data_IF_934412497467
#
_entry.id   IF_934412497467
#
_cell.length_a   1.000
_cell.length_b   1.000
_cell.length_c   1.000
_cell.angle_alpha   90.00
_cell.angle_beta   90.00
_cell.angle_gamma   90.00
#
_symmetry.space_group_name_H-M   'P 1'
#
loop_
_entity.id
_entity.type
_entity.pdbx_description
1 polymer ?
#
# COMPACT_ATOMS: atom_id res chain seq x y z
N UNK A 1 42.29 -31.54 19.98
CA UNK A 1 40.55 -32.11 20.57
C UNK A 1 39.57 -30.82 21.20
N UNK A 2 39.23 -30.07 20.54
CA UNK A 2 38.69 -29.00 21.13
C UNK A 2 37.63 -28.99 21.55
N UNK A 3 36.82 -29.16 22.76
CA UNK A 3 35.75 -29.07 23.64
C UNK A 3 36.24 -27.45 24.04
N UNK A 4 35.00 -26.60 23.49
CA UNK A 4 35.04 -24.97 23.98
C UNK A 4 33.73 -24.49 23.44
N UNK A 5 32.57 -24.29 24.23
CA UNK A 5 31.82 -22.96 24.17
C UNK A 5 30.97 -22.54 23.21
N UNK A 6 29.51 -23.52 23.48
CA UNK A 6 28.57 -23.80 23.04
C UNK A 6 27.45 -22.22 23.94
N UNK A 7 27.94 -21.02 24.06
CA UNK A 7 27.32 -20.46 25.12
C UNK A 7 27.21 -18.99 24.47
N UNK A 8 25.86 -18.77 24.39
CA UNK A 8 25.46 -17.01 24.22
C UNK A 8 25.03 -16.64 23.06
N UNK A 9 23.75 -17.20 22.16
CA UNK A 9 23.35 -16.04 21.42
C UNK A 9 21.91 -15.93 21.77
N UNK A 10 22.17 -14.43 23.05
CA UNK A 10 20.96 -13.78 23.23
C UNK A 10 21.43 -12.07 22.58
N UNK A 11 21.01 -11.74 21.47
CA UNK A 11 21.45 -10.76 20.77
C UNK A 11 19.85 -9.86 20.44
N UNK A 12 19.32 -8.50 20.43
CA UNK A 12 18.64 -7.80 20.43
C UNK A 12 18.20 -7.71 18.68
N UNK A 13 17.04 -8.78 18.44
CA UNK A 13 16.50 -8.79 16.92
C UNK A 13 15.28 -7.69 17.09
N UNK A 14 15.02 -7.08 18.02
CA UNK A 14 13.71 -6.70 19.01
C UNK A 14 12.37 -5.78 18.04
N UNK A 15 12.95 -5.13 17.40
CA UNK A 15 12.17 -4.10 16.52
C UNK A 15 11.40 -4.53 15.14
N UNK A 16 11.69 -5.47 14.66
CA UNK A 16 11.56 -5.24 12.91
C UNK A 16 10.23 -5.86 12.73
N UNK A 17 9.71 -6.54 13.03
CA UNK A 17 8.60 -7.51 12.69
C UNK A 17 7.08 -7.26 13.27
N UNK A 18 6.97 -6.77 14.50
CA UNK A 18 5.71 -6.81 15.37
C UNK A 18 4.75 -5.33 15.35
N UNK A 19 4.61 -4.68 14.54
CA UNK A 19 3.44 -3.49 14.38
C UNK A 19 2.77 -4.31 13.68
N UNK A 20 0.79 -4.45 13.86
CA UNK A 20 0.27 -5.06 13.51
C UNK A 20 -0.69 -3.33 12.65
N UNK A 21 0.10 -2.34 12.58
CA UNK A 21 -0.28 -1.05 11.43
C UNK A 21 1.27 -1.03 11.08
N UNK A 22 1.77 -1.45 9.63
CA UNK A 22 2.68 -0.66 8.83
C UNK A 22 2.53 0.51 8.47
N UNK A 23 3.77 1.46 8.26
CA UNK A 23 3.49 2.77 7.20
C UNK A 23 4.19 2.76 6.37
N UNK A 24 3.93 2.75 5.05
CA UNK A 24 4.78 2.74 3.71
C UNK A 24 4.51 3.89 2.83
N UNK A 25 5.68 4.68 3.10
CA UNK A 25 5.22 6.06 1.59
C UNK A 25 5.40 5.23 -0.19
N UNK A 26 4.78 5.89 -0.31
CA UNK A 26 4.32 6.11 -1.47
C UNK A 26 4.98 7.34 -2.44
N UNK A 27 5.51 6.79 -3.95
CA UNK A 27 5.84 7.96 -4.53
C UNK A 27 4.61 7.75 -6.12
N UNK A 28 5.18 9.41 -6.33
CA UNK A 28 4.20 9.41 -7.47
C UNK A 28 4.79 8.45 -8.54
N UNK A 29 3.92 8.21 -9.40
CA UNK A 29 4.44 7.67 -11.23
C UNK A 29 4.05 5.96 -10.73
N UNK A 30 4.98 5.61 -10.41
CA UNK A 30 5.11 3.98 -10.13
C UNK A 30 4.10 3.59 -8.78
N UNK A 31 4.45 4.24 -7.64
CA UNK A 31 3.59 3.75 -6.40
C UNK A 31 2.25 3.71 -6.53
N UNK A 32 1.43 4.53 -7.31
CA UNK A 32 0.16 4.20 -7.77
C UNK A 32 0.08 2.87 -8.56
N UNK A 33 1.15 2.68 -9.20
CA UNK A 33 1.07 1.36 -9.77
C UNK A 33 0.86 0.31 -9.41
N UNK A 34 1.89 0.28 -8.25
CA UNK A 34 2.20 -0.81 -7.02
C UNK A 34 0.33 -0.77 -6.42
N UNK A 35 0.06 0.13 -5.78
CA UNK A 35 -1.37 0.16 -5.82
C UNK A 35 -2.76 -0.15 -6.56
N UNK A 36 -2.62 -0.35 -7.78
CA UNK A 36 -2.92 -0.96 -8.72
C UNK A 36 -3.28 -2.55 -8.92
N UNK A 37 -1.81 -2.19 -8.97
CA UNK A 37 -1.53 -3.94 -9.54
C UNK A 37 -1.55 -5.35 -8.07
N UNK A 38 -0.85 -4.62 -6.96
CA UNK A 38 -0.58 -5.51 -5.84
C UNK A 38 -2.07 -5.04 -4.59
N UNK A 39 -2.55 -4.10 -4.63
CA UNK A 39 -3.50 -3.79 -3.62
C UNK A 39 -5.18 -3.93 -4.35
N UNK A 40 -5.18 -3.16 -5.40
CA UNK A 40 -6.65 -3.02 -5.97
C UNK A 40 -6.82 -4.29 -7.07
N UNK A 41 -6.28 -5.13 -6.73
CA UNK A 41 -6.43 -5.83 -8.25
C UNK A 41 -7.87 -7.18 -7.91
N UNK A 42 -8.47 -6.51 -8.18
CA UNK A 42 -9.99 -7.02 -8.07
C UNK A 42 -10.82 -5.97 -9.00
N UNK A 43 -10.52 -5.37 -9.76
CA UNK A 43 -10.73 -4.24 -10.16
C UNK A 43 -11.74 -4.28 -11.89
N UNK A 44 -11.94 -5.72 -12.60
CA UNK A 44 -12.23 -5.97 -13.46
C UNK A 44 -13.64 -6.31 -13.26
N UNK A 45 -14.05 -5.34 -13.67
CA UNK A 45 -15.73 -4.71 -13.95
C UNK A 45 -17.15 -5.62 -13.56
N UNK A 46 -17.54 -5.01 -12.54
CA UNK A 46 -18.82 -6.32 -12.09
C UNK A 46 -19.84 -5.15 -11.41
N UNK A 47 -21.02 -5.52 -11.74
CA UNK A 47 -22.52 -4.78 -11.97
C UNK A 47 -23.22 -4.44 -10.37
N UNK A 48 -24.27 -3.52 -10.29
CA UNK A 48 -24.68 -2.93 -9.41
C UNK A 48 -25.51 -3.05 -8.58
N UNK A 49 -25.35 -4.23 -8.05
CA UNK A 49 -26.42 -4.64 -6.78
C UNK A 49 -26.25 -6.06 -5.74
N UNK A 50 -25.70 -5.76 -4.67
CA UNK A 50 -26.58 -6.93 -3.71
C UNK A 50 -25.46 -7.58 -2.73
N UNK A 51 -26.31 -7.97 -1.70
CA UNK A 51 -26.13 -8.78 -0.40
C UNK A 51 -24.40 -9.33 0.18
N UNK A 52 -24.56 -9.54 1.06
CA UNK A 52 -23.44 -10.04 2.30
C UNK A 52 -22.87 -11.74 1.70
N UNK A 53 -23.88 -12.16 0.94
CA UNK A 53 -23.32 -14.06 0.35
C UNK A 53 -22.53 -13.66 -1.11
N UNK A 54 -22.46 -12.68 -1.66
CA UNK A 54 -21.22 -12.58 -2.98
C UNK A 54 -19.81 -12.54 -2.75
N UNK A 55 -19.39 -12.08 -2.28
CA UNK A 55 -17.83 -11.82 -1.52
C UNK A 55 -17.59 -13.26 -1.53
N UNK A 56 -18.22 -14.58 -1.17
CA UNK A 56 -17.65 -16.44 -1.39
C UNK A 56 -17.07 -16.29 -2.78
N UNK A 57 -17.87 -15.90 -3.39
CA UNK A 57 -17.87 -16.27 -5.17
C UNK A 57 -17.17 -15.71 -6.20
N UNK A 58 -17.35 -14.59 -6.00
CA UNK A 58 -16.32 -13.39 -6.38
C UNK A 58 -14.99 -14.10 -6.23
N UNK A 59 -14.10 -13.80 -7.84
CA UNK A 59 -12.84 -13.81 -7.79
C UNK A 59 -12.16 -12.32 -7.30
N UNK A 60 -10.90 -12.71 -6.75
CA UNK A 60 -10.42 -11.80 -6.09
C UNK A 60 -11.00 -11.00 -4.58
N UNK A 61 -10.54 -9.64 -4.49
CA UNK A 61 -10.86 -9.27 -3.01
C UNK A 61 -11.88 -7.89 -2.87
N UNK A 62 -13.00 -7.41 -2.11
CA UNK A 62 -13.47 -6.51 -2.21
C UNK A 62 -13.26 -5.36 -2.75
N UNK A 63 -13.87 -4.71 -3.95
CA UNK A 63 -13.63 -3.31 -4.19
C UNK A 63 -12.89 -2.07 -3.05
N UNK A 64 -12.10 -1.51 -3.50
CA UNK A 64 -11.62 -0.20 -2.83
C UNK A 64 -12.90 1.08 -2.37
N UNK A 65 -12.82 1.01 -1.18
CA UNK A 65 -14.00 2.59 -0.72
C UNK A 65 -13.22 3.82 -0.22
N UNK A 66 -13.39 5.00 -0.80
CA UNK A 66 -12.98 5.93 -0.09
C UNK A 66 -13.63 5.97 1.11
N UNK A 67 -12.62 6.81 1.87
CA UNK A 67 -12.61 7.36 3.39
C UNK A 67 -12.59 8.43 3.91
N UNK A 68 -13.01 8.45 5.05
CA UNK A 68 -12.08 10.13 5.58
C UNK A 68 -13.12 11.37 5.11
N UNK A 69 -13.05 12.95 5.97
CA UNK A 69 -13.28 14.08 5.98
C UNK A 69 -13.13 14.38 4.19
N UNK A 70 -11.43 14.72 4.00
CA UNK A 70 -11.08 14.66 3.29
C UNK A 70 -11.48 14.27 1.97
N UNK A 71 -12.10 12.98 1.48
CA UNK A 71 -12.89 12.54 1.30
C UNK A 71 -14.10 13.11 0.22
N UNK A 72 -14.80 13.27 1.35
CA UNK A 72 -16.35 13.66 1.51
C UNK A 72 -16.22 15.26 1.09
N UNK A 73 -15.07 15.75 1.61
CA UNK A 73 -14.57 17.42 0.76
C UNK A 73 -14.63 17.31 -0.80
N UNK A 74 -13.74 16.57 -1.44
CA UNK A 74 -14.21 16.61 -2.47
C UNK A 74 -15.10 15.22 -3.57
N UNK A 75 -15.96 15.33 -3.13
CA UNK A 75 -17.37 14.80 -2.87
C UNK A 75 -16.92 12.77 -3.04
N UNK A 76 -16.20 12.45 -3.01
CA UNK A 76 -15.63 11.17 -2.83
C UNK A 76 -16.50 10.06 -2.23
N UNK A 77 -16.99 9.44 -2.54
CA UNK A 77 -17.84 7.93 -1.50
C UNK A 77 -17.85 6.64 -2.65
N UNK A 78 -18.22 5.96 -1.80
CA UNK A 78 -18.54 4.62 -2.37
C UNK A 78 -16.72 3.91 -3.15
N UNK A 79 -17.57 3.02 -4.31
CA UNK A 79 -15.67 2.34 -4.59
C UNK A 79 -14.59 3.39 -5.31
N UNK A 80 -13.59 3.10 -5.07
CA UNK A 80 -12.34 3.51 -5.75
C UNK A 80 -12.39 3.32 -7.14
N UNK A 81 -11.67 4.34 -7.95
CA UNK A 81 -11.76 3.53 -9.27
C UNK A 81 -10.33 3.81 -9.80
N UNK A 82 -9.35 3.06 -10.71
CA UNK A 82 -8.05 3.26 -11.61
C UNK A 82 -8.35 4.83 -11.35
N UNK A 83 -8.88 5.12 -12.34
CA UNK A 83 -8.82 6.49 -12.51
C UNK A 83 -8.36 7.70 -11.36
N UNK A 84 -9.31 7.91 -10.86
CA UNK A 84 -9.21 8.14 -9.56
C UNK A 84 -8.28 8.23 -8.98
N UNK A 85 -7.29 7.18 -8.76
CA UNK A 85 -6.13 6.52 -7.98
C UNK A 85 -5.64 7.24 -8.67
N UNK A 86 -4.64 7.12 -10.17
CA UNK A 86 -4.29 8.05 -11.17
C UNK A 86 -4.13 9.03 -11.11
N UNK A 87 -5.31 9.62 -10.97
CA UNK A 87 -5.16 10.95 -10.81
C UNK A 87 -4.66 11.58 -9.42
N UNK A 88 -5.20 11.41 -8.49
CA UNK A 88 -4.75 11.52 -7.30
C UNK A 88 -3.19 11.20 -6.57
N UNK A 89 -3.12 9.79 -6.93
CA UNK A 89 -1.66 9.41 -6.27
C UNK A 89 -0.40 9.51 -7.91
N UNK A 90 -1.05 9.10 -8.63
CA UNK A 90 0.27 9.51 -9.83
C UNK A 90 0.27 10.96 -10.04
N UNK A 91 -0.20 11.99 -10.43
CA UNK A 91 -0.61 12.94 -10.97
C UNK A 91 -0.92 14.08 -10.17
N UNK A 92 -1.55 13.80 -9.42
CA UNK A 92 -1.69 15.00 -8.28
C UNK A 92 -2.90 15.64 -8.45
N UNK A 93 -3.66 15.16 -9.35
CA UNK A 93 -5.19 15.86 -9.98
C UNK A 93 -6.01 15.29 -8.82
N UNK A 94 -7.02 16.27 -8.99
CA UNK A 94 -9.05 15.87 -8.63
C UNK A 94 -9.13 14.77 -8.91
N UNK A 95 -9.54 13.47 -7.74
CA UNK A 95 -9.68 12.10 -8.78
C UNK A 95 -10.92 12.24 -9.79
N UNK A 96 -12.07 13.17 -9.84
CA UNK A 96 -12.77 13.30 -11.18
C UNK A 96 -12.20 14.21 -12.15
N UNK A 97 -10.85 14.27 -12.42
CA UNK A 97 -9.94 14.86 -13.03
C UNK A 97 -10.66 14.84 -14.43
N UNK A 98 -10.94 13.94 -15.03
CA UNK A 98 -11.41 13.84 -16.58
C UNK A 98 -12.75 14.62 -16.76
N UNK A 99 -13.71 14.55 -15.42
CA UNK A 99 -14.99 15.17 -15.97
C UNK A 99 -14.67 16.30 -15.54
N UNK A 100 -13.41 16.86 -15.22
CA UNK A 100 -13.11 18.43 -14.75
C UNK A 100 -12.65 18.92 -15.97
N UNK A 101 -11.87 18.04 -16.65
CA UNK A 101 -11.41 18.37 -18.16
C UNK A 101 -11.66 18.27 -19.56
N UNK A 102 -12.64 17.32 -18.90
CA UNK A 102 -13.61 17.49 -20.50
C UNK A 102 -14.56 18.87 -20.34
N UNK A 103 -15.22 18.85 -19.07
CA UNK A 103 -16.31 20.25 -18.94
C UNK A 103 -15.32 21.61 -19.59
N UNK A 104 -14.20 21.44 -19.05
CA UNK A 104 -12.90 22.57 -19.83
C UNK A 104 -12.80 22.65 -20.93
N UNK A 105 -12.47 21.99 -21.58
CA UNK A 105 -12.34 21.78 -22.79
C UNK A 105 -13.89 21.88 -23.91
N UNK A 106 -14.38 21.58 -23.15
CA UNK A 106 -16.09 21.95 -23.88
C UNK A 106 -16.25 23.76 -23.70
N UNK A 107 -15.73 24.19 -22.81
CA UNK A 107 -15.80 24.95 -22.47
C UNK A 107 -14.80 25.99 -22.81
N UNK A 108 -14.39 25.55 -23.93
CA UNK A 108 -13.22 26.22 -25.13
C UNK A 108 -11.98 26.32 -23.92
N UNK A 109 -11.84 25.91 -23.14
CA UNK A 109 -10.00 26.10 -22.59
C UNK A 109 -9.09 25.34 -23.48
N UNK A 110 -8.20 25.80 -23.08
CA UNK A 110 -6.89 24.24 -23.86
C UNK A 110 -6.81 23.59 -22.79
N UNK A 111 -5.73 22.48 -23.38
CA UNK A 111 -5.45 21.08 -22.03
C UNK A 111 -4.84 21.46 -21.23
N UNK A 112 -3.58 22.75 -21.20
CA UNK A 112 -3.18 23.11 -20.00
C UNK A 112 -4.24 23.66 -19.38
N UNK A 113 -5.14 24.81 -19.77
CA UNK A 113 -6.20 25.08 -18.81
C UNK A 113 -6.92 23.92 -17.89
N UNK A 114 -6.75 23.28 -18.83
CA UNK A 114 -7.82 22.17 -18.00
C UNK A 114 -7.35 21.08 -17.11
N UNK A 115 -6.01 21.20 -17.35
CA UNK A 115 -5.37 20.00 -16.70
C UNK A 115 -5.26 20.80 -15.34
N UNK A 116 -4.70 22.47 -15.24
CA UNK A 116 -4.87 23.65 -14.58
C UNK A 116 -6.22 23.40 -13.45
N UNK A 117 -7.37 23.35 -13.84
CA UNK A 117 -8.68 23.08 -13.63
C UNK A 117 -8.46 21.94 -12.72
N UNK A 118 -8.05 21.07 -12.99
CA UNK A 118 -8.29 19.34 -12.05
C UNK A 118 -7.23 19.38 -11.59
N UNK A 119 -6.35 20.35 -10.99
CA UNK A 119 -5.20 20.44 -10.18
C UNK A 119 -5.34 20.71 -8.59
N UNK A 120 -5.29 19.81 -7.71
CA UNK A 120 -5.36 19.81 -6.52
C UNK A 120 -3.50 20.25 -6.03
N UNK A 121 -3.41 22.13 -5.38
CA UNK A 121 -2.26 21.94 -5.11
C UNK A 121 -1.30 22.13 -5.78
N UNK A 122 0.21 21.81 -6.01
CA UNK A 122 1.02 21.94 -6.53
C UNK A 122 1.45 20.29 -7.21
N UNK A 123 1.70 20.15 -8.07
CA UNK A 123 2.02 18.95 -9.41
C UNK A 123 2.88 18.37 -8.23
N UNK A 124 2.97 17.11 -8.46
CA UNK A 124 4.17 16.48 -7.54
C UNK A 124 5.65 16.29 -8.49
N UNK A 125 6.19 16.90 -7.61
CA UNK A 125 7.85 17.64 -8.11
C UNK A 125 8.44 16.02 -8.65
N UNK A 126 8.81 15.84 -10.06
CA UNK A 126 10.12 15.20 -10.24
C UNK A 126 11.06 15.71 -10.59
N UNK A 127 12.42 15.34 -9.67
CA UNK A 127 13.90 15.70 -9.69
C UNK A 127 14.24 15.31 -10.42
N UNK A 128 14.82 15.82 -11.86
CA UNK A 128 15.53 15.10 -13.00
C UNK A 128 16.81 15.98 -12.99
N UNK A 129 17.81 15.83 -12.81
CA UNK A 129 19.21 16.82 -13.43
C UNK A 129 19.36 16.46 -14.41
N UNK A 130 18.86 16.17 -15.37
CA UNK A 130 19.19 16.44 -17.31
C UNK A 130 17.67 16.30 -17.79
N UNK A 131 17.40 17.48 -18.85
CA UNK A 131 16.23 17.68 -19.60
C UNK A 131 15.92 15.78 -20.63
N UNK A 132 14.74 15.40 -20.51
CA UNK A 132 14.17 14.12 -21.16
C UNK A 132 13.48 14.47 -21.94
N UNK A 133 14.34 13.98 -23.34
CA UNK A 133 13.27 14.32 -24.56
C UNK A 133 12.51 13.38 -25.11
N UNK A 134 12.63 12.07 -24.35
CA UNK A 134 11.85 10.95 -24.14
C UNK A 134 10.36 11.61 -23.72
N UNK A 135 10.24 12.31 -22.03
CA UNK A 135 9.67 12.95 -21.23
C UNK A 135 9.23 13.61 -22.23
N UNK A 136 9.52 14.87 -23.45
CA UNK A 136 8.82 16.04 -23.50
C UNK A 136 7.81 15.64 -24.74
N UNK A 137 8.32 14.55 -25.35
CA UNK A 137 7.64 13.55 -26.77
C UNK A 137 6.20 12.93 -25.68
N UNK A 138 6.56 12.40 -24.69
CA UNK A 138 5.69 11.83 -24.09
C UNK A 138 4.18 12.86 -23.73
N UNK A 139 4.33 13.97 -22.49
CA UNK A 139 4.48 15.09 -22.61
C UNK A 139 3.10 15.47 -23.48
N UNK A 140 4.13 16.12 -24.98
CA UNK A 140 3.30 16.52 -26.58
C UNK A 140 2.21 15.29 -26.33
N UNK A 141 2.26 14.32 -26.47
CA UNK A 141 1.49 12.86 -27.21
C UNK A 141 0.38 12.88 -26.20
N UNK A 142 0.57 12.83 -25.00
CA UNK A 142 -0.44 13.15 -23.68
C UNK A 142 -1.52 14.13 -23.91
N UNK A 143 -0.42 15.49 -23.82
CA UNK A 143 -1.20 16.70 -24.69
C UNK A 143 -2.61 16.61 -25.93
N UNK A 144 -2.18 15.90 -26.84
CA UNK A 144 -2.61 15.51 -27.83
C UNK A 144 -3.78 14.56 -27.53
N UNK A 145 -3.66 12.96 -26.61
CA UNK A 145 -4.29 12.50 -26.14
C UNK A 145 -5.68 13.07 -25.61
N UNK A 146 -5.38 14.28 -24.58
CA UNK A 146 -6.70 14.74 -24.49
C UNK A 146 -6.92 15.35 -24.96
N UNK A 147 -6.87 16.41 -25.72
CA UNK A 147 -7.46 17.16 -26.38
C UNK A 147 -8.38 16.28 -27.87
N UNK A 148 -8.42 14.54 -28.19
CA UNK A 148 -9.08 14.10 -29.15
C UNK A 148 -9.89 13.34 -27.83
N UNK A 149 -9.76 13.09 -27.04
CA UNK A 149 -10.54 12.04 -25.86
C UNK A 149 -11.47 12.45 -25.04
N UNK A 150 -10.77 14.18 -24.81
CA UNK A 150 -10.86 14.72 -23.71
C UNK A 150 -11.18 14.23 -22.34
N UNK A 151 -10.39 13.47 -22.15
CA UNK A 151 -10.10 12.62 -20.70
C UNK A 151 -8.11 12.11 -20.79
N UNK A 152 -7.92 11.85 -19.72
CA UNK A 152 -6.29 11.52 -19.30
C UNK A 152 -6.36 10.02 -19.96
N UNK A 153 -5.01 9.55 -20.61
CA UNK A 153 -4.63 8.34 -20.67
C UNK A 153 -4.60 7.57 -19.53
N UNK A 154 -5.56 6.04 -19.74
CA UNK A 154 -5.04 5.15 -18.84
C UNK A 154 -4.06 4.25 -18.62
N UNK A 155 -3.60 3.55 -17.74
CA UNK A 155 -2.37 3.06 -17.66
C UNK A 155 -1.79 2.81 -19.11
N UNK A 156 -2.48 1.36 -19.86
CA UNK A 156 -1.82 0.54 -20.99
C UNK A 156 -1.74 1.64 -22.48
N UNK A 157 -2.63 2.85 -22.32
CA UNK A 157 -2.67 3.83 -23.17
C UNK A 157 -1.62 4.72 -23.00
N UNK A 158 -1.09 5.00 -21.43
CA UNK A 158 0.02 5.76 -20.81
C UNK A 158 1.53 4.63 -21.53
N UNK A 159 1.40 3.48 -21.37
CA UNK A 159 2.39 2.68 -21.24
C UNK A 159 3.12 3.01 -22.93
N UNK A 160 1.85 2.38 -23.81
CA UNK A 160 1.91 2.52 -25.15
C UNK A 160 2.60 4.21 -25.67
N UNK A 161 2.21 5.10 -25.31
CA UNK A 161 2.82 6.45 -25.18
C UNK A 161 3.81 6.51 -25.22
N UNK A 162 3.94 6.40 -24.04
CA UNK A 162 6.07 6.73 -23.61
C UNK A 162 6.76 5.43 -24.21
N UNK A 163 6.26 4.46 -24.58
CA UNK A 163 6.72 3.58 -25.41
C UNK A 163 7.20 4.01 -26.93
N UNK A 164 6.22 4.43 -27.56
CA UNK A 164 6.11 5.40 -29.17
C UNK A 164 7.45 6.71 -28.92
N UNK A 165 7.05 7.15 -27.50
CA UNK A 165 7.97 8.46 -27.41
C UNK A 165 9.76 7.98 -27.52
N UNK A 166 9.56 7.42 -26.66
CA UNK A 166 11.10 6.46 -26.49
C UNK A 166 11.25 6.17 -28.17
N UNK A 167 10.54 5.50 -28.72
CA UNK A 167 10.76 4.40 -30.22
C UNK A 167 11.58 6.20 -31.09
N UNK A 168 10.53 7.12 -30.99
CA UNK A 168 10.57 8.46 -31.71
C UNK A 168 11.53 9.16 -31.71
N UNK A 169 11.97 9.29 -30.22
CA UNK A 169 13.32 10.03 -29.52
C UNK A 169 14.98 8.90 -30.27
N UNK A 170 14.73 7.46 -30.03
CA UNK A 170 15.72 6.89 -30.68
C UNK A 170 15.89 6.85 -32.02
N UNK A 171 14.52 6.54 -32.88
CA UNK A 171 14.86 6.55 -34.42
C UNK A 171 15.75 7.56 -35.00
N UNK A 172 15.30 8.76 -34.28
CA UNK A 172 16.27 9.96 -34.29
C UNK A 172 17.40 10.44 -34.33
N UNK A 173 17.76 9.51 -32.97
CA UNK A 173 19.12 9.25 -32.77
C UNK A 173 20.12 8.29 -33.07
N UNK A 174 19.61 7.18 -33.09
CA UNK A 174 20.38 5.95 -34.03
C UNK A 174 20.03 6.38 -35.18
N UNK A 175 19.48 7.09 -36.25
CA UNK A 175 19.29 7.37 -37.74
C UNK A 175 18.57 5.67 -37.90
N UNK A 176 18.31 5.34 -37.41
CA UNK A 176 17.51 3.59 -37.68
C UNK A 176 16.38 3.46 -36.63
N UNK A 177 15.02 2.00 -36.93
CA UNK A 177 14.45 1.83 -36.10
C UNK A 177 14.81 0.93 -35.11
N UNK A 178 14.55 1.34 -33.83
CA UNK A 178 15.47 0.99 -32.20
C UNK A 178 14.94 -0.87 -32.11
N UNK A 179 15.49 -1.34 -31.85
CA UNK A 179 14.82 -2.60 -31.23
C UNK A 179 14.31 -2.29 -29.69
N UNK A 180 13.55 -3.47 -29.06
CA UNK A 180 12.68 -3.44 -28.29
C UNK A 180 13.69 -3.25 -26.82
N UNK A 181 14.76 -4.14 -27.00
CA UNK A 181 15.63 -3.57 -25.53
C UNK A 181 16.78 -2.07 -25.31
N UNK A 182 16.86 -1.71 -27.13
CA UNK A 182 16.94 -0.27 -26.65
C UNK A 182 16.05 0.87 -26.43
N UNK A 183 14.46 0.20 -26.52
CA UNK A 183 13.66 1.05 -25.86
C UNK A 183 13.58 0.88 -24.68
N UNK A 184 13.34 -0.47 -24.25
CA UNK A 184 13.16 -1.29 -22.67
C UNK A 184 14.86 -0.14 -21.65
N UNK A 185 15.55 -0.53 -22.27
CA UNK A 185 16.77 0.21 -21.63
C UNK A 185 17.18 1.88 -21.77
N UNK A 186 16.27 2.51 -22.52
CA UNK A 186 16.45 4.11 -22.54
C UNK A 186 15.19 4.50 -21.54
N UNK A 187 13.88 3.59 -21.47
CA UNK A 187 13.11 4.06 -20.29
C UNK A 187 13.49 3.80 -18.89
N UNK A 188 14.33 2.58 -18.75
CA UNK A 188 15.13 2.14 -17.69
C UNK A 188 15.76 3.21 -17.33
N UNK A 189 16.68 3.69 -17.81
CA UNK A 189 17.74 4.73 -17.28
C UNK A 189 17.14 6.11 -17.66
N UNK A 190 16.24 6.45 -18.17
CA UNK A 190 15.12 7.63 -17.56
C UNK A 190 14.73 7.69 -16.32
N UNK A 191 13.88 6.21 -15.88
CA UNK A 191 13.37 5.99 -14.57
C UNK A 191 15.19 6.10 -13.88
N UNK A 192 15.89 5.91 -13.65
CA UNK A 192 17.22 5.59 -12.83
C UNK A 192 17.31 7.30 -12.35
N UNK A 193 17.16 7.93 -13.39
CA UNK A 193 17.54 9.76 -13.28
C UNK A 193 16.57 10.28 -12.78
N UNK A 194 15.86 9.97 -12.49
CA UNK A 194 14.24 10.64 -11.80
C UNK A 194 14.08 10.51 -10.32
N UNK A 195 13.88 11.41 -9.31
CA UNK A 195 13.76 11.34 -8.31
C UNK A 195 11.72 11.58 -7.86
N UNK A 196 11.40 10.76 -7.91
CA UNK A 196 9.70 11.16 -7.49
C UNK A 196 8.87 11.94 -6.11
N UNK A 197 8.50 13.01 -6.21
CA UNK A 197 7.72 12.85 -4.95
C UNK A 197 7.09 11.92 -3.99
N UNK A 198 6.39 12.27 -2.86
CA UNK A 198 5.82 11.50 -2.46
C UNK A 198 4.29 12.16 -2.58
N UNK A 199 3.60 11.02 -3.03
CA UNK A 199 2.02 10.67 -3.11
C UNK A 199 1.29 10.88 -2.28
N UNK A 200 1.60 9.94 -1.54
CA UNK A 200 0.69 9.18 -0.39
C UNK A 200 1.39 8.21 0.72
N UNK A 201 1.10 7.94 1.53
CA UNK A 201 1.17 6.87 3.04
C UNK A 201 0.14 5.86 2.78
N UNK A 202 0.62 4.42 2.72
CA UNK A 202 0.03 3.46 2.92
C UNK A 202 -0.17 2.49 3.90
N UNK A 203 -1.21 3.01 4.78
CA UNK A 203 -1.39 2.43 6.45
C UNK A 203 -1.50 1.07 6.43
N UNK A 204 -0.83 -0.14 6.31
CA UNK A 204 -1.77 -1.81 6.35
C UNK A 204 -1.95 -2.10 7.81
N UNK A 205 -3.11 -2.06 7.82
CA UNK A 205 -3.68 -2.77 9.54
C UNK A 205 -3.68 -4.62 8.93
N UNK A 206 -3.01 -5.52 10.12
CA UNK A 206 -3.01 -6.21 9.16
C UNK A 206 -3.48 -7.19 11.78
N UNK A 207 -4.60 -7.62 11.78
CA UNK A 207 -4.82 -8.32 12.75
C UNK A 207 -3.79 -9.42 13.91
N UNK A 208 -3.84 -9.70 14.61
CA UNK A 208 -2.64 -10.91 15.11
C UNK A 208 -3.13 -11.93 14.40
N UNK A 209 -1.74 -12.87 14.12
CA UNK A 209 -2.25 -14.44 13.36
C UNK A 209 -3.11 -15.15 13.83
N UNK A 210 -3.39 -15.20 15.25
CA UNK A 210 -4.16 -16.18 16.04
C UNK A 210 -6.04 -15.67 15.72
N UNK A 211 -5.82 -14.40 15.04
CA UNK A 211 -7.25 -13.75 14.91
C UNK A 211 -7.57 -13.95 13.43
N UNK A 212 -6.44 -13.74 12.44
CA UNK A 212 -6.55 -14.23 11.05
C UNK A 212 -6.83 -16.10 10.56
N UNK A 213 -6.01 -17.07 12.02
CA UNK A 213 -6.29 -18.05 11.81
C UNK A 213 -7.51 -18.54 11.43
N UNK A 214 -8.32 -18.12 13.12
CA UNK A 214 -9.71 -17.79 13.49
C UNK A 214 -10.15 -17.69 12.41
N UNK A 215 -10.64 -16.50 11.83
CA UNK A 215 -11.16 -16.25 10.38
C UNK A 215 -11.04 -16.77 9.39
N UNK A 216 -10.24 -17.64 9.23
CA UNK A 216 -9.89 -18.25 7.83
C UNK A 216 -10.30 -19.69 8.24
N UNK A 217 -10.23 -20.26 9.68
CA UNK A 217 -10.56 -21.68 9.65
C UNK A 217 -12.11 -21.24 10.39
N UNK A 218 -12.74 -20.24 10.90
CA UNK A 218 -14.13 -20.50 11.64
C UNK A 218 -15.06 -20.59 10.57
N UNK A 219 -16.35 -20.48 11.26
CA UNK A 219 -17.31 -20.47 10.96
C UNK A 219 -17.95 -19.29 9.95
N UNK A 220 -18.84 -19.49 9.33
CA UNK A 220 -19.26 -18.15 8.48
C UNK A 220 -19.37 -17.07 9.24
N UNK A 221 -19.89 -17.25 10.71
CA UNK A 221 -20.68 -16.47 11.81
C UNK A 221 -19.34 -15.56 12.28
N UNK A 222 -18.54 -16.38 12.47
CA UNK A 222 -16.72 -16.22 12.91
C UNK A 222 -16.34 -15.16 12.78
N UNK A 223 -16.32 -15.79 10.65
CA UNK A 223 -15.75 -15.02 9.75
C UNK A 223 -16.25 -13.36 9.87
N UNK A 224 -17.30 -13.25 9.61
CA UNK A 224 -18.43 -12.66 9.33
C UNK A 224 -18.00 -10.99 10.82
N UNK A 225 -18.55 -12.01 11.94
CA UNK A 225 -17.73 -11.12 13.22
C UNK A 225 -16.33 -10.17 12.93
N UNK A 226 -15.46 -11.01 12.86
CA UNK A 226 -14.27 -10.84 12.49
C UNK A 226 -13.94 -9.95 11.88
N UNK A 227 -14.33 -9.88 10.68
CA UNK A 227 -14.26 -9.09 9.44
C UNK A 227 -14.91 -7.88 9.71
N UNK A 228 -16.11 -7.89 10.55
CA UNK A 228 -16.74 -5.95 10.79
C UNK A 228 -15.91 -5.71 11.98
N UNK A 229 -15.40 -6.78 13.01
CA UNK A 229 -14.57 -5.97 14.02
C UNK A 229 -13.00 -5.33 13.51
N UNK A 230 -12.56 -6.00 12.39
CA UNK A 230 -10.98 -5.55 11.57
C UNK A 230 -11.76 -4.10 11.09
N UNK A 231 -13.05 -3.51 10.10
CA UNK A 231 -13.18 -2.50 9.39
C UNK A 231 -13.36 -2.00 10.76
N UNK A 232 -14.06 -1.75 11.81
CA UNK A 232 -14.73 -0.74 12.63
C UNK A 232 -13.27 -0.17 13.56
N UNK A 233 -12.36 -0.94 13.76
CA UNK A 233 -11.35 -0.92 14.68
C UNK A 233 -10.25 -0.22 13.42
N UNK A 234 -9.95 -0.28 12.30
CA UNK A 234 -9.40 0.21 10.76
C UNK A 234 -10.43 1.70 10.93
N UNK A 235 -11.77 1.94 11.08
CA UNK A 235 -11.95 3.01 11.02
C UNK A 235 -11.73 3.98 12.03
N UNK A 236 -12.09 3.37 13.53
CA UNK A 236 -11.80 4.32 14.10
C UNK A 236 -10.21 5.08 14.27
N UNK A 237 -9.21 3.81 14.17
CA UNK A 237 -8.04 4.27 14.56
C UNK A 237 -7.80 5.44 13.32
N UNK A 238 -8.28 5.27 12.11
CA UNK A 238 -8.06 6.01 10.80
C UNK A 238 -8.97 7.30 11.08
N UNK A 239 -10.46 7.93 11.93
CA UNK A 239 -10.70 8.57 11.95
C UNK A 239 -9.84 9.50 13.34
N UNK A 240 -9.49 8.70 14.28
CA UNK A 240 -8.65 9.68 15.26
C UNK A 240 -7.23 10.14 14.81
N UNK A 241 -6.49 9.17 13.91
CA UNK A 241 -5.56 9.66 12.72
C UNK A 241 -5.67 10.89 12.42
N UNK A 242 -6.85 10.87 11.82
CA UNK A 242 -7.49 12.21 10.86
C UNK A 242 -7.55 13.39 12.13
N UNK A 243 -8.34 13.12 13.28
CA UNK A 243 -8.56 14.40 14.18
C UNK A 243 -7.15 14.89 14.68
N UNK A 244 -6.06 14.16 14.54
CA UNK A 244 -4.81 14.50 14.85
C UNK A 244 -3.19 14.84 14.43
N UNK A 245 -3.39 14.36 13.56
CA UNK A 245 -2.49 14.00 12.31
C UNK A 245 -3.08 14.31 10.55
N UNK A 246 -4.04 15.10 10.63
CA UNK A 246 -4.38 16.19 9.07
C UNK A 246 -4.28 17.19 9.33
N UNK A 247 -2.73 17.37 9.34
CA UNK A 247 -1.85 18.89 9.28
C UNK A 247 -0.77 18.90 8.28
N UNK A 248 -0.76 19.86 7.77
CA UNK A 248 -0.13 20.49 6.61
C UNK A 248 0.76 22.07 6.95
N UNK A 249 2.12 22.45 6.13
CA UNK A 249 2.57 23.29 6.27
C UNK A 249 2.34 24.96 5.26
N UNK A 250 2.81 25.73 6.40
CA UNK A 250 3.11 27.10 5.73
C UNK A 250 4.23 27.95 6.03
N UNK A 251 4.20 29.43 5.30
CA UNK A 251 5.33 29.95 5.59
C UNK A 251 6.56 29.51 4.62
N UNK A 252 8.05 30.39 4.80
CA UNK A 252 9.06 30.03 3.99
C UNK A 252 9.28 28.40 5.03
N UNK A 253 9.86 27.75 4.10
CA UNK A 253 10.61 26.19 4.70
C UNK A 253 9.19 26.03 5.84
N UNK A 254 8.25 26.10 5.56
CA UNK A 254 6.89 25.58 6.46
C UNK A 254 6.84 25.91 7.75
N UNK A 255 7.61 26.82 7.81
CA UNK A 255 7.59 26.99 9.85
C UNK A 255 6.35 26.82 10.94
N UNK A 256 5.29 27.28 9.96
CA UNK A 256 3.81 27.39 10.16
C UNK A 256 2.76 25.54 10.20
N UNK A 257 2.70 24.76 11.18
CA UNK A 257 1.58 24.03 10.92
C UNK A 257 0.02 24.35 11.16
N UNK A 258 -0.34 24.18 10.16
CA UNK A 258 -2.19 24.37 10.16
C UNK A 258 -2.84 23.05 10.14
N UNK A 259 -4.13 23.24 10.51
CA UNK A 259 -4.81 21.57 10.66
C UNK A 259 -5.31 21.71 9.32
N UNK A 260 -5.56 20.28 8.73
CA UNK A 260 -6.19 20.12 7.37
C UNK A 260 -7.95 19.86 8.04
N UNK A 261 -8.70 20.17 6.86
CA UNK A 261 -9.92 19.55 7.32
C UNK A 261 -10.33 18.21 6.93
N UNK A 262 -9.36 17.20 6.14
CA UNK A 262 -9.60 15.63 6.74
C UNK A 262 -8.24 15.37 6.05
N UNK A 263 -8.74 13.68 6.09
CA UNK A 263 -7.57 12.83 5.04
C UNK A 263 -8.70 12.56 4.06
N UNK A 264 -7.99 12.53 2.69
CA UNK A 264 -8.55 11.70 1.41
C UNK A 264 -7.83 10.39 1.33
N UNK A 265 -8.95 9.05 2.20
CA UNK A 265 -8.18 7.99 2.10
C UNK A 265 -8.83 6.72 0.92
N UNK A 266 -8.11 5.88 0.84
CA UNK A 266 -8.82 5.10 -0.47
C UNK A 266 -8.15 3.45 0.49
N UNK A 267 -9.37 2.94 1.06
CA UNK A 267 -9.10 1.59 1.66
C UNK A 267 -9.13 0.25 0.86
N UNK A 268 -8.48 -0.68 1.04
CA UNK A 268 -8.59 -2.14 -0.13
C UNK A 268 -8.51 -2.91 0.95
N UNK A 269 -9.29 -4.05 1.01
CA UNK A 269 -8.96 -5.09 1.67
C UNK A 269 -9.13 -6.35 1.06
N UNK A 270 -8.17 -7.17 2.16
CA UNK A 270 -7.51 -8.29 1.49
C UNK A 270 -7.58 -9.57 2.23
N UNK A 271 -7.64 -10.95 1.97
CA UNK A 271 -8.32 -12.02 2.47
C UNK A 271 -6.94 -12.84 3.24
N UNK A 272 -5.73 -12.99 2.15
CA UNK A 272 -5.03 -13.97 2.23
C UNK A 272 -3.59 -12.78 1.77
N UNK A 273 -2.18 -13.32 2.77
CA UNK A 273 -1.32 -12.89 2.10
C UNK A 273 -0.41 -13.46 0.69
N UNK A 274 0.75 -12.82 0.48
CA UNK A 274 0.78 -13.39 -1.06
C UNK A 274 1.85 -14.98 -1.12
N UNK A 275 1.76 -15.72 0.01
CA UNK A 275 1.89 -17.47 0.21
C UNK A 275 -0.12 -17.87 0.08
N UNK A 276 -0.94 -17.56 0.39
CA UNK A 276 -2.34 -17.73 0.34
C UNK A 276 -2.46 -17.65 1.84
N UNK A 277 -1.64 -17.68 2.48
CA UNK A 277 -2.33 -18.07 3.94
C UNK A 277 -3.69 -16.96 4.44
N UNK A 278 -4.29 -17.60 5.75
CA UNK A 278 -5.28 -16.66 5.71
C UNK A 278 -4.93 -15.23 6.83
N UNK A 279 -4.79 -14.30 5.90
CA UNK A 279 -4.42 -12.83 6.59
C UNK A 279 -5.28 -11.65 6.57
N UNK A 280 -6.55 -11.42 7.24
CA UNK A 280 -7.20 -10.41 6.96
C UNK A 280 -6.88 -9.26 6.90
N UNK A 281 -6.54 -8.28 5.97
CA UNK A 281 -6.23 -6.89 6.48
C UNK A 281 -6.23 -5.90 5.39
N UNK A 282 -5.96 -4.52 5.83
CA UNK A 282 -6.57 -3.49 5.02
C UNK A 282 -5.64 -2.28 4.95
N UNK A 283 -5.11 -2.41 3.70
CA UNK A 283 -4.51 -1.37 2.92
C UNK A 283 -5.20 0.14 2.99
N UNK A 284 -4.53 1.20 4.12
CA UNK A 284 -5.48 2.31 3.85
C UNK A 284 -4.47 3.15 3.50
N UNK A 285 -4.44 3.45 2.18
CA UNK A 285 -3.94 4.33 1.15
C UNK A 285 -4.26 5.84 1.48
N UNK A 286 -3.27 7.21 2.27
CA UNK A 286 -3.47 8.05 3.12
C UNK A 286 -3.05 9.27 1.65
N UNK A 287 -3.71 10.33 1.10
CA UNK A 287 -3.35 10.79 0.04
C UNK A 287 -2.08 11.60 0.48
N UNK A 288 -1.03 12.42 0.03
CA UNK A 288 0.08 13.16 0.44
C UNK A 288 -0.38 14.52 0.09
N UNK A 289 -2.02 14.96 -0.29
CA UNK A 289 -2.85 16.13 -0.36
C UNK A 289 -3.98 15.97 0.44
N UNK A 290 -3.57 17.07 1.30
CA UNK A 290 -4.46 17.85 2.28
C UNK A 290 -5.15 19.03 1.67
N UNK A 291 -6.41 19.44 1.77
CA UNK A 291 -6.59 21.10 2.29
C UNK A 291 -6.76 21.44 3.41
N UNK A 292 -5.98 22.49 3.50
CA UNK A 292 -5.43 23.30 4.83
C UNK A 292 -7.10 23.83 5.05
N UNK A 293 -7.30 24.35 6.72
CA UNK A 293 -8.38 24.82 7.28
C UNK A 293 -8.56 26.43 6.65
N UNK A 294 -7.21 26.73 5.49
CA UNK A 294 -6.95 28.58 4.92
C UNK A 294 -7.53 27.44 3.45
N UNK A 295 -8.50 26.79 2.88
CA UNK A 295 -8.77 26.43 1.64
C UNK A 295 -8.01 26.32 0.70
N UNK A 296 -6.81 25.91 1.07
CA UNK A 296 -5.28 25.79 0.26
C UNK A 296 -5.40 24.26 0.33
N UNK A 297 -4.95 23.60 -0.88
CA UNK A 297 -3.81 22.20 -1.06
C UNK A 297 -2.87 22.29 -0.70
N UNK A 298 -2.50 21.39 -0.15
CA UNK A 298 -1.08 21.50 -0.11
C UNK A 298 -0.57 20.12 0.17
N UNK A 299 0.59 19.62 0.53
CA UNK A 299 1.37 18.18 0.92
C UNK A 299 1.04 18.47 2.46
N UNK A 300 0.93 16.77 3.03
CA UNK A 300 0.71 16.45 4.13
C UNK A 300 1.68 16.49 4.96
N UNK A 301 1.67 16.97 6.17
CA UNK A 301 3.46 16.83 7.19
C UNK A 301 3.25 15.25 8.03
N UNK A 302 3.44 14.44 7.15
CA UNK A 302 3.40 13.17 7.72
C UNK A 302 4.54 12.82 8.57
N UNK A 303 5.16 14.03 9.08
CA UNK A 303 6.04 13.27 9.95
C UNK A 303 5.14 13.08 11.73
N UNK A 304 4.23 13.95 11.98
CA UNK A 304 3.53 13.54 12.99
C UNK A 304 2.80 12.40 12.97
N UNK A 305 2.22 11.91 11.93
CA UNK A 305 1.92 10.58 11.33
C UNK A 305 2.51 9.63 11.46
N UNK A 306 3.85 9.36 11.08
CA UNK A 306 5.48 9.08 10.96
C UNK A 306 5.61 8.71 12.71
N UNK A 307 5.66 9.64 13.38
CA UNK A 307 5.84 9.31 14.52
C UNK A 307 5.00 8.82 15.62
N UNK A 308 3.55 8.93 15.17
CA UNK A 308 2.68 8.30 15.81
C UNK A 308 2.46 6.56 15.42
N UNK A 309 3.08 6.33 14.61
CA UNK A 309 2.57 5.00 14.08
C UNK A 309 2.81 4.19 14.79
N UNK A 310 3.66 4.01 16.20
CA UNK A 310 3.32 2.94 17.11
C UNK A 310 2.41 2.85 18.00
N UNK A 311 1.42 4.45 18.40
CA UNK A 311 0.77 4.60 18.91
C UNK A 311 -0.05 4.14 17.93
N UNK A 312 -0.74 4.46 16.83
CA UNK A 312 -1.84 3.98 15.99
C UNK A 312 -1.81 2.13 15.93
N UNK A 313 -1.09 1.38 16.15
CA UNK A 313 -0.58 0.18 15.81
C UNK A 313 -1.31 -0.04 16.90
N UNK A 314 -1.05 0.41 18.28
CA UNK A 314 -1.34 -0.30 19.77
C UNK A 314 -2.48 0.46 19.72
N UNK A 315 -3.28 1.11 19.28
CA UNK A 315 -4.65 1.61 19.38
C UNK A 315 -5.61 0.84 18.89
N UNK A 316 -5.23 0.45 17.11
CA UNK A 316 -5.64 -0.72 16.04
C UNK A 316 -5.80 -2.01 16.92
N UNK A 317 -4.97 -2.33 17.53
CA UNK A 317 -4.30 -3.69 18.29
C UNK A 317 -5.92 -3.50 19.65
N UNK A 318 -5.73 -2.69 20.54
CA UNK A 318 -6.48 -2.35 21.84
C UNK A 318 -8.01 -2.32 21.30
N UNK A 319 -8.36 -1.65 19.94
CA UNK A 319 -10.07 -1.82 19.74
C UNK A 319 -10.11 -3.18 18.96
N UNK A 320 -9.44 -3.91 18.11
CA UNK A 320 -10.31 -5.22 17.72
C UNK A 320 -10.23 -6.26 18.59
N UNK A 321 -9.57 -6.15 19.37
CA UNK A 321 -9.18 -7.44 20.47
C UNK A 321 -10.47 -6.73 21.73
N UNK A 322 -10.65 -5.21 22.09
CA UNK A 322 -11.85 -5.41 23.16
C UNK A 322 -13.03 -5.42 22.12
N UNK A 323 -13.23 -5.26 20.91
CA UNK A 323 -14.46 -5.93 20.44
C UNK A 323 -15.07 -7.20 19.91
N UNK A 324 -13.68 -8.35 19.43
CA UNK A 324 -13.92 -9.63 19.39
C UNK A 324 -14.21 -9.97 21.33
N UNK A 325 -13.55 -9.62 21.83
CA UNK A 325 -13.80 -9.93 23.68
C UNK A 325 -15.47 -9.74 24.03
N UNK A 326 -15.80 -8.71 23.51
CA UNK A 326 -17.36 -8.25 23.60
C UNK A 326 -18.02 -8.95 22.86
N UNK A 327 -17.85 -8.77 21.82
CA UNK A 327 -19.04 -9.77 21.09
C UNK A 327 -18.81 -10.88 20.63
N UNK A 328 -17.68 -11.62 20.95
CA UNK A 328 -17.55 -13.34 20.46
C UNK A 328 -17.16 -14.05 22.27
N UNK A 329 -17.08 -13.02 23.43
CA UNK A 329 -16.43 -13.50 24.49
C UNK A 329 -15.01 -14.19 24.18
N UNK A 330 -13.96 -13.97 23.72
CA UNK A 330 -13.15 -14.40 23.07
C UNK A 330 -12.08 -13.86 24.17
N UNK A 331 -11.37 -15.15 24.53
CA UNK A 331 -10.30 -15.16 25.89
C UNK A 331 -8.50 -14.61 24.83
N UNK A 332 -7.76 -13.75 25.01
CA UNK A 332 -6.53 -13.64 24.58
C UNK A 332 -5.45 -13.72 25.95
N UNK A 333 -4.36 -14.22 25.13
CA UNK A 333 -3.06 -14.27 26.43
C UNK A 333 -2.11 -13.59 25.62
N UNK A 334 -0.91 -12.80 26.72
CA UNK A 334 -0.09 -12.44 25.88
C UNK A 334 0.97 -13.63 25.89
N UNK A 335 1.82 -13.39 24.74
CA UNK A 335 2.63 -14.02 23.83
C UNK A 335 4.03 -13.42 23.22
N UNK A 336 5.11 -13.27 24.14
CA UNK A 336 6.57 -13.03 24.09
C UNK A 336 7.30 -13.61 23.02
N UNK A 337 7.54 -12.92 21.85
CA UNK A 337 8.17 -13.55 21.30
C UNK A 337 10.00 -13.07 20.76
N UNK A 338 10.44 -13.26 22.02
CA UNK A 338 11.89 -12.12 21.97
C UNK A 338 12.16 -11.40 23.20
N UNK A 339 13.10 -11.34 23.76
CA UNK A 339 14.08 -10.52 24.79
C UNK A 339 13.68 -8.65 24.22
N UNK A 340 13.10 -8.01 25.26
CA UNK A 340 12.58 -6.55 24.63
C UNK A 340 11.83 -6.64 23.73
N UNK A 341 10.61 -7.24 23.44
CA UNK A 341 9.39 -7.18 22.77
C UNK A 341 8.47 -6.78 23.38
N UNK A 342 7.37 -6.06 23.02
CA UNK A 342 6.06 -6.10 23.40
C UNK A 342 5.10 -7.09 23.50
N UNK A 343 4.72 -8.11 24.24
CA UNK A 343 3.42 -9.32 24.11
C UNK A 343 2.71 -8.54 23.00
N UNK A 344 2.59 -9.97 21.98
CA UNK A 344 1.24 -9.57 20.95
C UNK A 344 -0.12 -10.62 22.00
N UNK A 345 -0.90 -9.95 22.19
CA UNK A 345 -2.27 -10.51 22.25
C UNK A 345 -2.61 -11.66 20.85
N UNK A 346 -3.02 -12.90 21.47
CA UNK A 346 -3.12 -13.81 20.54
C UNK A 346 -4.72 -14.64 21.80
N UNK A 347 -5.24 -15.11 20.56
CA UNK A 347 -6.58 -15.97 20.86
C UNK A 347 -6.02 -17.11 21.92
N UNK A 348 -7.05 -17.17 23.17
CA UNK A 348 -6.43 -18.51 23.91
C UNK A 348 -7.47 -19.51 22.63
N UNK A 349 -6.57 -20.61 22.53
CA UNK A 349 -7.08 -22.04 21.54
C UNK A 349 -6.72 -22.02 20.46
N UNK A 350 -5.70 -21.08 20.19
CA UNK A 350 -5.16 -21.22 18.76
C UNK A 350 -3.73 -21.22 19.12
N UNK A 351 -2.65 -22.77 18.95
CA UNK A 351 -1.88 -23.50 19.56
C UNK A 351 -0.63 -22.48 18.59
N UNK A 352 0.70 -22.52 19.14
CA UNK A 352 1.59 -21.85 18.51
C UNK A 352 2.16 -22.77 17.10
N UNK A 353 1.65 -24.11 16.75
CA UNK A 353 1.80 -24.49 15.97
C UNK A 353 0.81 -24.21 14.44
N UNK A 354 0.03 -23.73 15.20
CA UNK A 354 -1.02 -23.53 13.95
C UNK A 354 -0.72 -22.11 13.14
N UNK A 355 -0.44 -21.49 14.28
CA UNK A 355 0.26 -19.88 14.39
C UNK A 355 1.54 -20.07 13.59
N UNK A 356 2.39 -21.56 13.66
CA UNK A 356 4.09 -21.86 12.48
C UNK A 356 3.17 -22.06 11.30
N UNK A 357 2.15 -23.07 10.87
CA UNK A 357 2.17 -23.66 9.76
C UNK A 357 1.56 -22.57 8.86
N UNK A 358 0.29 -21.39 9.21
CA UNK A 358 0.27 -20.32 8.54
C UNK A 358 0.89 -18.93 9.12
N UNK A 359 2.43 -19.07 9.26
CA UNK A 359 3.60 -17.93 9.17
C UNK A 359 4.41 -18.41 8.23
N UNK A 360 5.04 -17.23 7.20
CA UNK A 360 6.12 -17.49 6.98
C UNK A 360 7.66 -16.73 7.87
N UNK A 361 7.34 -16.95 8.84
CA UNK A 361 8.54 -16.06 9.77
C UNK A 361 9.52 -16.92 9.83
N UNK A 362 9.67 -18.42 9.56
CA UNK A 362 11.07 -18.85 9.52
C UNK A 362 11.78 -19.16 8.66
N UNK A 363 10.98 -19.18 7.42
CA UNK A 363 11.51 -18.72 5.95
C UNK A 363 12.31 -17.36 5.93
N UNK A 364 11.76 -15.91 6.74
CA UNK A 364 12.32 -15.29 6.61
C UNK A 364 13.77 -15.02 7.45
N UNK A 365 13.37 -15.21 8.75
CA UNK A 365 14.62 -15.28 10.02
C UNK A 365 15.51 -16.04 8.81
N UNK A 366 15.29 -17.25 8.67
CA UNK A 366 16.20 -18.70 7.55
C UNK A 366 16.92 -17.33 6.97
N UNK A 367 16.39 -16.64 5.66
CA UNK A 367 17.01 -16.25 4.64
C UNK A 367 17.47 -15.21 5.30
N UNK A 368 17.35 -14.08 6.30
CA UNK A 368 18.06 -13.13 7.20
C UNK A 368 19.59 -13.79 7.96
N UNK A 369 19.32 -14.91 8.47
CA UNK A 369 20.84 -15.23 9.24
C UNK A 369 21.56 -15.54 7.97
N UNK A 370 21.28 -15.80 6.72
CA UNK A 370 21.88 -16.12 5.54
C UNK A 370 22.78 -14.47 5.28
N UNK A 371 21.49 -14.08 4.95
CA UNK A 371 22.06 -12.13 4.89
C UNK A 371 23.21 -11.54 5.70
N UNK A 372 22.57 -11.93 6.87
CA UNK A 372 23.55 -11.58 8.24
C UNK A 372 24.92 -12.46 7.99
N UNK A 373 25.14 -13.29 7.59
CA UNK A 373 26.28 -14.79 8.04
C UNK A 373 27.51 -13.80 6.44
N UNK A 374 26.66 -13.87 5.22
CA UNK A 374 27.01 -13.09 4.23
C UNK A 374 27.72 -11.75 4.48
N UNK A 375 26.97 -11.09 5.43
CA UNK A 375 27.60 -9.29 5.78
C UNK A 375 29.05 -9.81 6.42
N UNK A 376 28.61 -10.45 7.72
CA UNK A 376 29.95 -10.80 8.44
C UNK A 376 31.11 -11.41 7.84
N UNK A 377 30.71 -12.46 7.21
CA UNK A 377 32.23 -12.88 5.80
C UNK A 377 32.70 -11.86 4.92
N UNK A 378 32.12 -10.46 4.35
CA UNK A 378 32.53 -9.24 3.79
C UNK A 378 33.15 -8.74 4.37
N UNK A 379 32.75 -8.30 5.41
CA UNK A 379 32.71 -7.17 6.09
C UNK A 379 33.88 -7.06 7.68
N UNK A 380 33.73 -8.38 7.89
CA UNK A 380 34.61 -8.95 9.30
C UNK A 380 33.55 -8.87 10.75
N UNK A 381 32.70 -8.11 10.77
CA UNK A 381 31.98 -7.60 11.60
C UNK A 381 30.09 -7.71 11.68
N UNK A 382 29.23 -8.22 12.73
CA UNK A 382 28.09 -7.87 12.85
C UNK A 382 27.36 -6.88 12.35
N UNK A 383 26.43 -6.34 11.76
CA UNK A 383 25.45 -5.67 10.29
C UNK A 383 25.14 -4.85 11.91
N UNK A 384 25.04 -3.73 11.57
CA UNK A 384 24.59 -2.53 12.78
C UNK A 384 22.99 -2.22 12.67
N UNK A 385 22.25 -2.01 13.50
CA UNK A 385 20.78 -2.19 13.56
C UNK A 385 20.43 -1.76 12.37
N UNK A 386 20.77 -0.56 11.79
CA UNK A 386 20.26 0.21 10.28
C UNK A 386 20.25 -0.96 9.47
N UNK A 387 21.30 -1.52 9.35
CA UNK A 387 21.96 -2.66 8.56
C UNK A 387 20.78 -3.77 8.35
N UNK A 388 20.59 -4.23 9.82
CA UNK A 388 19.69 -5.50 10.04
C UNK A 388 18.04 -4.93 9.17
N UNK A 389 17.60 -4.11 9.59
CA UNK A 389 16.39 -3.45 9.00
C UNK A 389 16.72 -3.83 7.25
N UNK A 390 17.49 -3.01 7.07
CA UNK A 390 17.55 -3.47 5.29
C UNK A 390 17.81 -4.77 4.87
N UNK A 391 18.67 -5.80 5.95
CA UNK A 391 18.95 -7.02 5.33
C UNK A 391 17.22 -7.88 5.16
N UNK A 392 16.97 -7.60 6.85
CA UNK A 392 15.13 -8.20 6.99
C UNK A 392 14.05 -7.59 6.24
N UNK A 393 14.35 -6.65 5.69
CA UNK A 393 13.86 -5.97 4.37
C UNK A 393 13.92 -7.27 3.02
N UNK A 394 15.46 -7.21 2.97
CA UNK A 394 15.96 -7.70 1.84
C UNK A 394 15.31 -9.74 1.87
N UNK A 395 15.47 -9.67 3.44
CA UNK A 395 14.75 -11.44 3.20
C UNK A 395 13.42 -11.41 2.93
N UNK A 396 12.46 -10.60 3.63
CA UNK A 396 11.26 -10.47 3.20
C UNK A 396 10.63 -10.13 2.01
N UNK A 397 11.53 -9.36 0.84
CA UNK A 397 11.44 -9.40 -0.35
C UNK A 397 12.21 -11.04 -1.21
N UNK A 398 12.74 -11.17 -0.72
CA UNK A 398 13.59 -12.63 -1.61
C UNK A 398 12.98 -13.85 -1.10
N UNK A 399 12.33 -13.85 -0.11
CA UNK A 399 11.50 -14.77 0.09
C UNK A 399 10.02 -14.97 0.08
N UNK A 400 9.50 -13.60 -0.68
CA UNK A 400 8.36 -13.77 -1.73
C UNK A 400 8.37 -14.50 -2.81
N UNK A 401 6.96 -15.50 -2.90
CA UNK A 401 6.79 -16.24 -4.15
C UNK A 401 6.08 -15.20 -4.74
N UNK A 402 5.79 -15.67 -6.49
CA UNK A 402 4.78 -14.79 -6.88
C UNK A 402 3.50 -14.71 -6.31
N UNK A 403 2.29 -13.79 -6.48
CA UNK A 403 1.15 -14.03 -5.95
C UNK A 403 0.38 -15.06 -7.11
N UNK A 404 0.05 -15.93 -6.56
CA UNK A 404 -0.93 -16.49 -7.30
C UNK A 404 -2.03 -16.17 -8.09
N UNK A 405 -3.06 -16.98 -9.21
CA UNK A 405 -3.74 -16.57 -9.73
C UNK A 405 -5.29 -16.17 -9.34
N UNK A 406 -5.86 -15.09 -8.91
CA UNK A 406 -6.81 -14.92 -8.18
C UNK A 406 -7.85 -15.94 -7.69
N UNK A 407 -8.25 -16.14 -6.66
CA UNK A 407 -9.02 -17.21 -6.24
C UNK A 407 -10.05 -16.50 -5.31
N UNK A 408 -11.15 -17.45 -5.51
CA UNK A 408 -12.39 -16.98 -5.03
C UNK A 408 -12.05 -17.12 -3.40
N UNK A 409 -13.08 -16.36 -2.51
CA UNK A 409 -12.74 -16.60 -1.00
C UNK A 409 -12.97 -17.84 -0.67
N UNK A 410 -14.07 -18.76 -1.39
CA UNK A 410 -14.57 -20.21 -0.78
C UNK A 410 -13.07 -21.25 -1.29
N UNK A 411 -12.94 -20.91 -2.33
CA UNK A 411 -11.63 -22.08 -2.79
C UNK A 411 -10.63 -22.02 -1.53
N UNK A 412 -10.12 -20.35 -1.12
CA UNK A 412 -9.34 -20.16 0.06
C UNK A 412 -9.30 -21.26 1.25
N UNK A 413 -10.82 -20.72 1.61
CA UNK A 413 -11.40 -21.21 2.79
C UNK A 413 -11.21 -23.07 2.64
N UNK A 414 -11.74 -23.94 1.21
CA UNK A 414 -11.14 -24.97 1.49
C UNK A 414 -10.01 -25.26 1.14
N UNK A 415 -8.70 -24.33 0.70
CA UNK A 415 -7.42 -25.04 0.67
C UNK A 415 -6.86 -24.39 2.56
N UNK A 416 -7.30 -24.19 3.11
CA UNK A 416 -6.90 -23.67 4.58
C UNK A 416 -7.16 -24.92 5.40
N UNK A 417 -8.66 -24.81 5.29
CA UNK A 417 -9.17 -26.47 5.82
C UNK A 417 -8.63 -27.75 5.41
N UNK A 418 -8.06 -27.61 4.29
CA UNK A 418 -8.13 -28.78 4.10
C UNK A 418 -6.10 -29.15 4.57
N UNK A 419 -5.72 -27.93 4.92
CA UNK A 419 -4.00 -27.77 4.88
C UNK A 419 -3.97 -28.37 6.57
N UNK A 420 -4.84 -27.76 7.46
CA UNK A 420 -4.87 -28.11 8.66
C UNK A 420 -5.45 -29.36 9.20
N UNK A 421 -6.68 -29.65 8.79
CA UNK A 421 -7.74 -30.90 9.10
C UNK A 421 -7.17 -31.72 7.36
N UNK A 422 -6.35 -32.44 7.43
CA UNK A 422 -6.19 -33.13 6.29
C UNK A 422 -7.13 -34.62 6.64
N UNK A 423 -8.07 -34.99 7.39
CA UNK A 423 -8.90 -36.17 7.74
C UNK A 423 -9.85 -35.42 8.09
N UNK A 424 -11.19 -35.11 7.23
CA UNK A 424 -12.63 -35.21 7.28
C UNK A 424 -13.23 -35.70 6.16
#
# INVERSE_FOLDING_TARGET
MLLAGNVFFKFTYGVIFEIMMTLHRLHAGDGYLYLNSQVATGDRGRDRTRDLTDYYTEHGTPPGVWIGRGATELGLSGMVTEAQMQALFGEGLHPDADSIIAAAIADGKSVPQALEAARIGRMFYEFSTEPSPIRDITDRRIAEFIAAQRRRPDWDERTILRTDAAREHLTTVLGRAPSRTEIEDALAAEKAGTRKAVAGFDCVFTPAKSISILWGLGSDDVRREIWRAHFEAVQEVLAFAESRYAVTRRGANGVRQIDATGLVIAAFHHFDNRAGDPNPHTHAVISGKVLGCDGKWSALDARALYAATVSLSCRYNATIVGKLKRSMELRFEERFRGRGKQPVLEVVGVGEDMITEFSRRDDIIARFEQLAARYRAVHGHNPKLVTQYKLAQQATLETRAQKPLPKTLRQMLTEWDTRYCPES
#
